data_IF_085820267283
#
_entry.id   IF_085820267283
#
_cell.length_a   1.000
_cell.length_b   1.000
_cell.length_c   1.000
_cell.angle_alpha   90.00
_cell.angle_beta   90.00
_cell.angle_gamma   90.00
#
_symmetry.space_group_name_H-M   'P 1'
#
loop_
_entity.id
_entity.type
_entity.pdbx_description
1 polymer ?
#
# COMPACT_ATOMS: atom_id res chain seq x y z
N UNK A 1 13.17 15.64 -14.32
CA UNK A 1 12.99 16.04 -13.23
C UNK A 1 12.77 14.75 -12.34
N UNK A 2 13.56 14.22 -11.65
CA UNK A 2 13.28 13.26 -11.17
C UNK A 2 11.88 12.90 -10.32
N UNK A 3 10.72 11.64 -10.20
CA UNK A 3 10.10 11.72 -9.75
C UNK A 3 10.06 11.29 -8.21
N UNK A 4 9.04 12.25 -7.22
CA UNK A 4 9.20 12.04 -5.59
C UNK A 4 9.16 10.43 -5.33
N UNK A 5 9.54 10.22 -4.30
CA UNK A 5 9.56 8.89 -3.31
C UNK A 5 8.03 9.06 -2.79
N UNK A 6 7.48 8.12 -3.03
CA UNK A 6 6.10 8.04 -1.95
C UNK A 6 6.27 6.74 -1.10
N UNK A 7 6.05 7.54 0.27
CA UNK A 7 5.91 6.24 1.22
C UNK A 7 4.77 6.09 1.80
N UNK A 8 3.83 5.36 2.08
CA UNK A 8 2.61 4.95 2.50
C UNK A 8 2.81 4.05 3.99
N UNK A 9 2.03 4.48 4.59
CA UNK A 9 1.48 4.07 6.27
C UNK A 9 0.06 3.38 6.49
N UNK A 10 0.22 1.96 6.54
CA UNK A 10 -0.95 1.05 7.00
C UNK A 10 -1.05 0.96 8.38
N UNK A 11 -2.02 1.93 8.88
CA UNK A 11 -2.17 1.22 10.62
C UNK A 11 -2.60 -0.20 10.71
N UNK A 12 -2.99 -0.27 11.59
CA UNK A 12 -3.70 -1.63 12.24
C UNK A 12 -5.43 -1.36 11.92
N UNK A 13 -6.23 -2.45 12.29
CA UNK A 13 -7.77 -2.59 12.16
C UNK A 13 -8.87 -3.42 12.30
N UNK A 14 -7.96 -4.95 12.60
CA UNK A 14 -8.98 -5.96 12.15
C UNK A 14 -9.80 -6.10 10.86
N UNK A 15 -10.67 -6.18 11.48
CA UNK A 15 -11.54 -6.29 9.90
C UNK A 15 -11.86 -5.25 9.17
N UNK A 16 -11.92 -4.23 9.90
CA UNK A 16 -11.75 -3.39 8.86
C UNK A 16 -10.55 -2.98 8.03
N UNK A 17 -9.50 -3.45 8.78
CA UNK A 17 -7.84 -3.58 7.52
C UNK A 17 -8.37 -3.73 6.12
N UNK A 18 -9.54 -4.33 5.80
CA UNK A 18 -9.43 -4.99 4.17
C UNK A 18 -9.83 -3.47 3.35
N UNK A 19 -10.16 -2.53 4.24
CA UNK A 19 -10.03 -1.14 3.50
C UNK A 19 -8.60 -1.12 2.51
N UNK A 20 -8.05 -1.08 3.75
CA UNK A 20 -6.41 -1.17 2.95
C UNK A 20 -6.44 -1.34 1.45
N UNK A 21 -6.97 -2.74 0.92
CA UNK A 21 -6.87 -3.07 -0.63
C UNK A 21 -7.82 -2.01 -1.58
N UNK A 22 -8.92 -1.19 -0.97
CA UNK A 22 -9.29 -0.71 -1.47
C UNK A 22 -8.59 0.79 -2.26
N UNK A 23 -7.86 0.99 -0.73
CA UNK A 23 -7.22 2.47 -0.92
C UNK A 23 -6.08 2.28 -1.81
N UNK A 24 -5.26 0.77 -1.91
CA UNK A 24 -3.87 0.42 -3.05
C UNK A 24 -4.48 0.39 -4.47
N UNK A 25 -5.79 0.41 -4.46
CA UNK A 25 -6.27 -0.08 -5.88
C UNK A 25 -6.49 0.92 -6.42
N UNK A 26 -6.98 2.02 -5.96
CA UNK A 26 -7.24 3.14 -6.21
C UNK A 26 -5.89 4.10 -6.54
N UNK A 27 -5.04 3.86 -5.71
CA UNK A 27 -3.67 4.54 -6.02
C UNK A 27 -3.09 4.08 -7.15
N UNK A 28 -3.11 3.16 -7.55
CA UNK A 28 -2.90 2.09 -8.82
C UNK A 28 -3.24 2.79 -9.75
N UNK A 29 -4.92 2.82 -9.84
CA UNK A 29 -5.97 3.14 -10.83
C UNK A 29 -5.38 5.16 -11.38
N UNK A 30 -4.82 5.69 -10.30
CA UNK A 30 -4.48 6.87 -10.37
C UNK A 30 -2.55 7.02 -10.95
N UNK A 31 -2.33 6.00 -10.82
CA UNK A 31 -0.99 6.70 -11.33
C UNK A 31 -0.07 6.40 -9.97
N UNK A 32 -0.37 6.14 -9.10
CA UNK A 32 0.37 6.73 -7.79
C UNK A 32 1.57 5.79 -7.87
N UNK A 33 2.76 5.85 -8.02
CA UNK A 33 3.71 4.60 -7.76
C UNK A 33 4.00 4.96 -6.14
N UNK A 34 3.78 3.66 -5.62
CA UNK A 34 4.09 4.04 -3.74
C UNK A 34 5.42 3.26 -4.03
N UNK A 35 6.48 3.37 -2.96
CA UNK A 35 8.14 3.16 -3.15
C UNK A 35 8.13 2.48 -2.13
N UNK A 36 7.61 2.98 -0.55
CA UNK A 36 7.77 2.51 0.25
C UNK A 36 6.43 2.30 1.05
N UNK A 37 6.34 0.76 1.83
CA UNK A 37 5.49 0.88 2.99
C UNK A 37 5.86 0.38 4.08
N UNK A 38 4.96 0.80 5.15
CA UNK A 38 5.57 0.66 6.24
C UNK A 38 3.72 0.57 6.98
N UNK A 39 3.71 -1.00 7.83
CA UNK A 39 2.46 -1.80 8.27
C UNK A 39 2.57 -1.86 9.53
N UNK A 40 1.26 -2.04 10.35
CA UNK A 40 1.34 -2.85 11.56
C UNK A 40 0.04 -3.83 11.18
N UNK A 41 0.13 -4.91 12.03
CA UNK A 41 -0.43 -5.98 11.87
C UNK A 41 -1.27 -6.34 10.40
N UNK A 42 -2.79 -5.76 10.12
CA UNK A 42 -3.31 -5.98 9.13
C UNK A 42 -2.86 -5.13 8.09
N UNK A 43 -2.55 -4.13 8.29
CA UNK A 43 -1.35 -3.28 7.32
C UNK A 43 -0.57 -3.50 6.88
N UNK A 44 0.19 -4.52 8.02
CA UNK A 44 1.76 -4.87 6.90
C UNK A 44 1.39 -6.15 6.33
N UNK A 45 0.41 -7.21 6.44
CA UNK A 45 0.31 -7.63 5.87
C UNK A 45 -0.04 -7.65 4.42
N UNK A 46 -1.45 -6.81 4.82
CA UNK A 46 -2.19 -6.13 2.89
C UNK A 46 -0.85 -5.22 2.43
N UNK A 47 -0.08 -4.56 3.12
CA UNK A 47 0.80 -3.86 2.40
C UNK A 47 1.99 -4.60 1.94
N UNK A 48 2.58 -5.91 2.63
CA UNK A 48 3.46 -7.09 1.88
C UNK A 48 3.22 -8.16 0.80
N UNK A 49 2.16 -7.79 0.67
CA UNK A 49 1.08 -8.48 -0.53
C UNK A 49 1.37 -7.97 -1.66
N UNK A 50 0.65 -6.50 -1.26
CA UNK A 50 0.89 -5.17 -2.59
C UNK A 50 2.09 -5.11 -3.19
N UNK A 51 3.14 -4.77 -2.16
CA UNK A 51 4.63 -5.15 -2.93
C UNK A 51 5.17 -5.55 -3.22
N UNK A 52 4.83 -6.97 -2.92
CA UNK A 52 5.23 -8.31 -3.53
C UNK A 52 4.28 -8.08 -5.60
N UNK A 53 3.26 -7.86 -5.38
CA UNK A 53 2.98 -8.11 -6.66
C UNK A 53 3.40 -7.43 -8.10
N UNK A 54 3.62 -6.31 -7.50
CA UNK A 54 4.42 -5.04 -8.35
C UNK A 54 5.67 -5.39 -9.12
N UNK A 55 6.15 -6.95 -9.12
CA UNK A 55 7.44 -7.17 -9.83
C UNK A 55 7.47 -8.00 -11.11
N UNK A 56 6.32 -8.32 -11.79
CA UNK A 56 6.14 -9.07 -12.51
C UNK A 56 5.85 -8.54 -14.12
#
# INVERSE_FOLDING_TARGET
>A
MKRPIIGLALGSGGARGMAHIGVLSSLEKQGIQVDMIAGSSIGALVGSFFMRQDKT
#
